data_IF_205450327405
#
_entry.id   IF_205450327405
#
_cell.length_a   1.000
_cell.length_b   1.000
_cell.length_c   1.000
_cell.angle_alpha   90.00
_cell.angle_beta   90.00
_cell.angle_gamma   90.00
#
_symmetry.space_group_name_H-M   'P 1'
#
loop_
_entity.id
_entity.type
_entity.pdbx_description
1 polymer ?
#
# COMPACT_ATOMS: atom_id res chain seq x y z
N UNK A 1 -1.42 7.21 25.30
CA UNK A 1 -0.88 6.63 23.97
C UNK A 1 0.72 6.80 24.24
N UNK A 2 1.67 5.89 23.63
CA UNK A 2 2.45 5.77 24.61
C UNK A 2 3.91 6.23 23.30
N UNK A 3 5.11 6.78 24.37
CA UNK A 3 5.70 7.56 24.01
C UNK A 3 6.26 7.47 22.68
N UNK A 4 6.60 6.07 22.48
CA UNK A 4 7.12 5.25 21.43
C UNK A 4 6.46 4.91 19.97
N UNK A 5 4.63 4.80 20.45
CA UNK A 5 3.66 5.07 19.08
C UNK A 5 3.76 6.95 18.67
N UNK A 6 3.78 7.56 19.60
CA UNK A 6 3.84 8.90 19.46
C UNK A 6 5.36 9.47 18.35
N UNK A 7 6.21 8.85 18.83
CA UNK A 7 7.87 8.95 17.92
C UNK A 7 7.71 8.11 16.31
N UNK A 8 6.83 7.06 16.57
CA UNK A 8 6.64 6.60 15.12
C UNK A 8 5.80 7.25 14.36
N UNK A 9 4.57 8.09 14.84
CA UNK A 9 3.73 8.24 14.07
C UNK A 9 4.34 9.71 13.09
N UNK A 10 5.05 10.39 14.19
CA UNK A 10 5.78 11.62 13.83
C UNK A 10 6.50 11.62 12.53
N UNK A 11 7.68 10.62 12.71
CA UNK A 11 8.26 10.09 11.56
C UNK A 11 7.87 9.48 10.31
N UNK A 12 6.32 9.30 10.56
CA UNK A 12 5.42 8.35 9.54
C UNK A 12 4.93 9.57 8.57
N UNK A 13 4.71 10.58 9.74
CA UNK A 13 4.53 11.87 8.80
C UNK A 13 5.39 12.96 7.74
N UNK A 14 6.73 13.13 8.67
CA UNK A 14 7.53 13.39 8.15
C UNK A 14 7.91 12.70 6.64
N UNK A 15 8.19 11.38 6.83
CA UNK A 15 8.64 10.70 5.61
C UNK A 15 7.34 10.92 4.54
N UNK A 16 6.25 11.04 5.04
CA UNK A 16 5.19 11.33 4.09
C UNK A 16 5.06 12.53 3.57
N UNK A 17 5.33 13.52 4.07
CA UNK A 17 5.44 14.91 3.85
C UNK A 17 6.34 15.46 2.74
N UNK A 18 7.80 14.34 3.00
CA UNK A 18 9.34 14.43 1.90
C UNK A 18 8.65 13.96 0.65
N UNK A 19 8.18 12.66 0.52
CA UNK A 19 7.55 12.24 -0.73
C UNK A 19 6.84 12.85 -1.61
N UNK A 20 5.67 13.31 -1.02
CA UNK A 20 4.77 14.75 -1.40
C UNK A 20 5.33 15.82 -1.87
N UNK A 21 6.60 15.96 -1.30
CA UNK A 21 6.99 17.63 -1.61
C UNK A 21 7.87 16.52 -2.54
N UNK A 22 8.66 15.64 -2.80
CA UNK A 22 9.42 14.98 -4.51
C UNK A 22 8.70 15.02 -5.71
N UNK A 23 7.43 14.61 -5.13
CA UNK A 23 6.34 14.36 -5.94
C UNK A 23 6.22 15.49 -6.77
N UNK A 24 5.46 16.43 -6.08
CA UNK A 24 4.72 17.47 -6.62
C UNK A 24 6.48 18.67 -7.51
N UNK A 25 7.35 18.08 -6.79
CA UNK A 25 8.53 18.90 -7.66
C UNK A 25 8.64 18.36 -9.07
N UNK A 26 8.77 16.77 -9.07
CA UNK A 26 8.55 16.12 -10.30
C UNK A 26 7.40 16.29 -11.32
N UNK A 27 6.28 16.50 -10.53
CA UNK A 27 5.16 16.84 -11.75
C UNK A 27 5.12 18.21 -12.01
N UNK A 28 5.44 19.35 -11.35
CA UNK A 28 5.52 20.72 -11.54
C UNK A 28 6.86 20.61 -13.04
N UNK A 29 8.02 20.03 -12.19
CA UNK A 29 9.21 20.26 -13.69
C UNK A 29 8.83 19.34 -14.99
N UNK A 30 8.07 18.36 -14.80
CA UNK A 30 7.43 17.48 -15.81
C UNK A 30 6.10 18.51 -16.39
N UNK A 31 5.52 19.78 -15.79
CA UNK A 31 4.14 20.51 -16.39
C UNK A 31 4.89 21.35 -17.32
N UNK A 32 6.10 22.42 -16.26
CA UNK A 32 6.31 23.49 -16.41
C UNK A 32 7.73 23.44 -18.02
N UNK A 33 8.57 22.07 -18.09
CA UNK A 33 9.46 21.90 -19.29
C UNK A 33 8.79 21.42 -20.50
N UNK A 34 9.60 21.86 -21.33
CA UNK A 34 9.58 21.02 -22.55
C UNK A 34 9.76 19.97 -22.91
N UNK A 35 8.85 19.09 -24.06
CA UNK A 35 8.80 17.63 -24.00
C UNK A 35 10.94 17.27 -23.60
N UNK A 36 11.03 17.30 -24.62
CA UNK A 36 12.67 17.73 -24.70
C UNK A 36 13.51 17.38 -23.58
N UNK A 37 13.34 18.02 -22.59
CA UNK A 37 13.69 18.67 -21.44
C UNK A 37 13.46 17.72 -20.32
N UNK A 38 12.21 16.90 -20.24
CA UNK A 38 11.70 15.79 -19.48
C UNK A 38 12.10 14.80 -19.85
N UNK A 39 11.97 14.41 -21.07
CA UNK A 39 12.80 13.19 -21.71
C UNK A 39 13.80 12.73 -21.30
N UNK A 40 15.07 13.55 -21.62
CA UNK A 40 16.14 14.05 -20.74
C UNK A 40 16.33 13.79 -19.52
N UNK A 41 15.67 14.46 -18.75
CA UNK A 41 15.44 14.49 -17.36
C UNK A 41 15.05 13.09 -16.83
N UNK A 42 13.88 12.53 -17.86
CA UNK A 42 13.63 10.63 -17.02
C UNK A 42 14.65 9.99 -18.17
N UNK A 43 15.77 10.28 -18.41
CA UNK A 43 16.50 9.65 -19.22
C UNK A 43 15.96 8.19 -20.40
N UNK A 44 15.02 8.94 -20.56
CA UNK A 44 14.09 8.20 -21.95
C UNK A 44 14.14 9.15 -23.68
N UNK A 45 13.41 8.48 -24.21
CA UNK A 45 13.02 9.32 -25.65
C UNK A 45 11.75 8.65 -25.57
N UNK A 46 11.53 9.62 -26.97
CA UNK A 46 10.47 8.95 -27.82
C UNK A 46 9.66 7.32 -27.91
N UNK A 47 10.94 7.29 -28.07
CA UNK A 47 10.97 5.46 -28.41
C UNK A 47 10.79 4.16 -27.11
N UNK A 48 10.44 4.93 -25.93
CA UNK A 48 11.02 4.79 -24.77
C UNK A 48 12.54 4.22 -24.38
N UNK A 49 12.38 3.23 -22.47
CA UNK A 49 13.30 2.97 -22.14
C UNK A 49 14.18 1.67 -23.07
N UNK A 50 15.68 1.89 -22.96
CA UNK A 50 15.99 0.56 -23.37
C UNK A 50 16.03 -0.30 -22.28
N UNK A 51 15.76 -1.84 -22.74
CA UNK A 51 15.87 -2.89 -21.86
C UNK A 51 16.47 -2.85 -20.61
N UNK A 52 17.97 -2.29 -20.67
CA UNK A 52 18.70 -2.65 -19.56
C UNK A 52 18.76 -1.18 -18.34
N UNK A 53 17.89 -0.03 -18.90
CA UNK A 53 17.31 1.16 -17.97
C UNK A 53 16.05 0.78 -17.26
N UNK A 54 15.55 -0.49 -17.94
CA UNK A 54 13.88 -0.85 -16.75
C UNK A 54 14.20 -1.16 -15.24
N UNK A 55 15.44 -1.89 -15.68
CA UNK A 55 15.62 -2.51 -13.51
C UNK A 55 16.48 -1.18 -13.04
N UNK A 56 17.41 -0.38 -14.16
CA UNK A 56 17.82 0.85 -13.46
C UNK A 56 16.74 1.91 -12.42
N UNK A 57 15.60 2.32 -13.43
CA UNK A 57 14.47 2.97 -13.51
C UNK A 57 14.01 2.30 -11.91
N UNK A 58 13.46 1.12 -12.07
CA UNK A 58 12.90 0.50 -11.19
C UNK A 58 13.41 0.25 -10.09
N UNK A 59 14.84 0.45 -9.95
CA UNK A 59 15.51 0.47 -8.13
C UNK A 59 15.66 1.53 -7.70
N UNK A 60 15.42 2.81 -8.70
CA UNK A 60 16.15 4.24 -8.21
C UNK A 60 14.09 4.60 -8.21
N UNK A 61 13.35 4.53 -8.61
CA UNK A 61 11.91 4.93 -8.22
C UNK A 61 10.61 3.88 -7.73
N UNK A 62 11.12 2.79 -7.60
CA UNK A 62 10.46 1.75 -7.45
C UNK A 62 9.50 0.71 -8.70
N UNK A 63 8.73 0.26 -7.98
CA UNK A 63 7.44 -0.84 -8.61
C UNK A 63 6.22 0.38 -8.31
N UNK A 64 5.26 0.54 -9.77
CA UNK A 64 4.12 0.85 -9.73
C UNK A 64 3.04 -0.05 -9.15
N UNK A 65 3.68 -0.20 -7.78
CA UNK A 65 2.34 -0.57 -6.60
C UNK A 65 2.20 0.24 -5.60
N UNK A 66 1.29 1.20 -5.44
CA UNK A 66 0.25 1.14 -4.34
C UNK A 66 0.42 0.64 -3.17
N UNK A 67 0.84 0.80 -2.18
CA UNK A 67 1.10 0.51 -0.95
C UNK A 67 -0.38 0.34 0.21
N UNK A 68 -1.34 -0.15 0.17
CA UNK A 68 -2.71 -0.29 0.83
C UNK A 68 -2.64 -0.49 2.39
N UNK A 69 -1.65 -1.56 2.93
CA UNK A 69 -1.13 -1.61 4.36
C UNK A 69 -0.21 -2.14 4.22
N UNK A 70 0.42 -1.42 5.35
CA UNK A 70 1.54 -2.39 5.93
C UNK A 70 1.38 -4.15 6.02
N UNK A 71 2.05 -5.09 5.40
CA UNK A 71 1.80 -6.56 6.00
C UNK A 71 2.34 -6.30 7.55
N UNK A 72 1.18 -6.77 7.82
CA UNK A 72 1.18 -7.04 9.67
C UNK A 72 2.65 -8.32 9.69
N UNK A 73 3.89 -7.96 10.39
CA UNK A 73 5.13 -8.71 10.63
C UNK A 73 4.50 -10.29 11.45
N UNK A 74 5.40 -11.41 10.54
CA UNK A 74 4.71 -12.94 11.25
C UNK A 74 4.63 -12.74 12.88
N UNK A 75 5.44 -12.12 13.14
CA UNK A 75 5.35 -12.29 15.19
C UNK A 75 4.52 -11.42 15.53
N UNK A 76 3.85 -10.33 15.07
CA UNK A 76 2.88 -9.65 15.52
C UNK A 76 1.15 -10.62 15.19
N UNK A 77 1.24 -11.27 13.72
CA UNK A 77 0.26 -11.89 13.35
C UNK A 77 0.14 -13.49 14.67
N UNK A 78 1.36 -13.55 14.74
CA UNK A 78 1.21 -14.78 15.63
C UNK A 78 1.14 -14.58 17.27
N UNK A 79 1.67 -13.68 17.38
CA UNK A 79 0.77 -12.83 18.39
C UNK A 79 -0.13 -12.74 18.54
N UNK A 80 -1.18 -12.10 17.57
CA UNK A 80 -2.93 -11.67 17.89
C UNK A 80 -3.54 -12.80 17.76
N UNK A 81 -2.78 -13.87 17.27
CA UNK A 81 -3.89 -15.00 17.22
C UNK A 81 -3.64 -15.75 18.80
N UNK A 82 -3.12 -15.82 19.52
CA UNK A 82 -2.66 -16.33 21.00
C UNK A 82 -3.47 -15.32 21.80
N UNK A 83 -3.32 -14.15 21.80
CA UNK A 83 -4.36 -12.53 22.38
C UNK A 83 -5.82 -12.60 22.02
N UNK A 84 -6.62 -13.51 22.47
CA UNK A 84 -8.23 -13.33 22.44
C UNK A 84 -8.78 -13.75 23.57
N UNK A 85 -9.72 -13.02 23.73
CA UNK A 85 -10.83 -12.93 25.14
C UNK A 85 -10.89 -14.53 25.63
N UNK A 86 -11.15 -15.63 24.63
CA UNK A 86 -10.78 -16.95 24.93
C UNK A 86 -9.75 -17.54 25.62
N UNK A 87 -8.35 -17.14 24.53
CA UNK A 87 -7.19 -17.37 25.29
C UNK A 87 -6.87 -16.92 26.33
N UNK A 88 -7.39 -15.61 26.86
CA UNK A 88 -6.97 -15.08 27.56
C UNK A 88 -7.85 -16.03 29.45
N UNK A 89 -8.86 -16.33 28.84
CA UNK A 89 -9.98 -16.97 30.03
C UNK A 89 -9.02 -18.22 30.44
N UNK A 90 -8.67 -18.93 29.79
CA UNK A 90 -8.03 -20.11 29.68
C UNK A 90 -6.56 -19.93 30.34
N UNK A 91 -5.62 -19.08 29.87
CA UNK A 91 -4.62 -18.32 30.83
C UNK A 91 -4.45 -18.56 32.06
N UNK A 92 -5.91 -17.48 32.29
CA UNK A 92 -6.12 -16.71 33.84
C UNK A 92 -6.59 -18.32 34.37
N UNK A 93 -7.33 -19.05 33.65
CA UNK A 93 -7.43 -20.34 34.71
C UNK A 93 -6.04 -21.31 34.92
N UNK A 94 -5.23 -21.36 33.59
CA UNK A 94 -4.24 -21.87 33.67
C UNK A 94 -2.84 -21.44 35.27
N UNK A 95 -3.52 -20.60 35.51
CA UNK A 95 -2.70 -19.45 36.31
C UNK A 95 -3.21 -19.80 37.29
N UNK A 96 -4.69 -19.78 37.54
CA UNK A 96 -5.13 -20.26 39.18
C UNK A 96 -4.59 -21.93 39.37
N UNK A 97 -4.86 -22.54 38.66
CA UNK A 97 -4.75 -24.00 38.32
C UNK A 97 -2.82 -24.28 38.88
N UNK A 98 -2.01 -23.60 38.40
CA UNK A 98 -1.28 -23.62 38.65
C UNK A 98 -0.56 -23.43 40.17
N UNK A 99 -1.67 -22.54 40.84
CA UNK A 99 -1.11 -21.81 41.97
C UNK A 99 -1.82 -22.88 42.41
N UNK A 100 -3.04 -23.36 42.40
CA UNK A 100 -4.05 -24.23 43.51
C UNK A 100 -3.56 -25.88 43.41
N UNK A 101 -2.63 -26.38 42.44
CA UNK A 101 -2.47 -27.20 41.83
C UNK A 101 -1.11 -27.64 41.67
N UNK A 102 -0.25 -26.96 42.00
CA UNK A 102 1.04 -27.19 41.81
C UNK A 102 1.84 -26.67 42.96
N UNK A 103 1.63 -25.14 42.94
CA UNK A 103 2.83 -24.07 44.20
C UNK A 103 2.12 -24.42 45.44
N UNK A 104 0.82 -24.69 45.83
CA UNK A 104 -0.04 -24.81 47.66
C UNK A 104 0.37 -26.13 47.83
N UNK A 105 0.08 -27.14 46.61
CA UNK A 105 0.62 -28.61 47.17
C UNK A 105 2.58 -28.61 47.48
N UNK A 106 2.93 -27.65 46.44
CA UNK A 106 4.35 -27.90 46.74
C UNK A 106 5.17 -27.26 47.77
N UNK A 107 4.46 -26.07 48.52
CA UNK A 107 5.22 -25.47 50.04
C UNK A 107 4.23 -25.78 50.74
N UNK A 108 3.19 -26.80 50.60
CA UNK A 108 2.31 -27.38 51.99
C UNK A 108 1.47 -26.44 52.74
N UNK A 109 1.01 -25.05 51.60
CA UNK A 109 0.57 -23.82 51.99
C UNK A 109 -1.02 -24.02 52.10
N UNK A 110 -1.50 -23.46 53.17
CA UNK A 110 -3.34 -23.73 53.54
C UNK A 110 -3.85 -25.29 53.63
N UNK A 111 -2.59 -25.85 54.34
CA UNK A 111 -3.06 -27.73 54.63
C UNK A 111 -2.95 -28.57 53.68
N UNK A 112 -2.71 -27.84 52.17
CA UNK A 112 -2.43 -28.70 50.97
C UNK A 112 -1.13 -30.08 51.19
N UNK A 113 -1.21 -31.27 50.73
CA UNK A 113 -0.16 -31.58 51.27
C UNK A 113 0.58 -32.37 50.03
N UNK A 114 1.62 -32.88 49.71
CA UNK A 114 2.63 -32.88 48.27
C UNK A 114 2.23 -33.75 48.12
N UNK A 115 1.27 -34.91 48.29
CA UNK A 115 0.69 -36.36 47.55
C UNK A 115 -0.51 -35.05 46.32
N UNK A 116 -0.88 -34.00 47.02
CA UNK A 116 -1.92 -33.34 46.40
C UNK A 116 -1.36 -32.49 44.55
N UNK A 117 -0.24 -32.95 44.51
CA UNK A 117 0.43 -32.37 43.68
C UNK A 117 0.05 -32.84 42.11
N UNK A 118 -0.58 -32.05 41.07
CA UNK A 118 -0.89 -32.64 39.55
C UNK A 118 -0.59 -31.44 38.68
N UNK A 119 0.00 -31.66 37.98
CA UNK A 119 0.29 -30.81 37.10
C UNK A 119 -0.41 -31.25 35.58
N UNK A 120 -1.39 -32.20 35.57
CA UNK A 120 -1.78 -33.00 34.55
C UNK A 120 -3.12 -31.48 34.00
N UNK A 121 -3.41 -31.25 34.98
CA UNK A 121 -4.89 -30.28 34.51
C UNK A 121 -3.88 -29.12 33.90
N UNK A 122 -2.90 -28.56 33.92
CA UNK A 122 -2.06 -27.50 33.58
C UNK A 122 -1.97 -27.43 32.60
N UNK A 123 -1.00 -28.74 32.39
CA UNK A 123 -0.94 -29.57 30.65
C UNK A 123 -1.57 -29.14 29.82
N UNK A 124 -3.20 -30.26 30.44
CA UNK A 124 -3.97 -30.16 29.07
C UNK A 124 -4.23 -28.49 29.11
N UNK A 125 -5.01 -28.03 29.80
CA UNK A 125 -5.04 -26.08 29.62
C UNK A 125 -4.00 -25.72 28.34
N UNK A 126 -2.50 -25.65 28.66
CA UNK A 126 -1.52 -25.29 27.73
C UNK A 126 -1.80 -26.12 26.46
N UNK A 127 -2.29 -27.19 26.31
CA UNK A 127 -2.02 -27.65 25.33
C UNK A 127 -3.28 -28.05 24.49
N UNK A 128 -4.52 -26.80 25.04
CA UNK A 128 -5.73 -26.42 24.27
C UNK A 128 -4.99 -25.02 23.94
N UNK A 129 -4.79 -24.35 24.67
CA UNK A 129 -4.62 -22.95 24.09
C UNK A 129 -3.43 -23.09 23.25
N UNK A 130 -2.36 -24.07 22.70
CA UNK A 130 -1.40 -24.21 21.96
C UNK A 130 -2.26 -24.53 20.64
N UNK A 131 -2.94 -25.18 20.63
CA UNK A 131 -4.05 -26.30 19.69
C UNK A 131 -4.98 -24.99 18.95
N UNK A 132 -5.48 -24.04 20.21
CA UNK A 132 -6.30 -23.37 19.85
C UNK A 132 -5.47 -21.85 18.91
N UNK A 133 -4.52 -21.69 19.46
CA UNK A 133 -3.98 -20.62 18.81
C UNK A 133 -2.82 -20.97 17.36
N UNK A 134 -2.63 -22.08 17.50
CA UNK A 134 -2.12 -22.70 16.15
C UNK A 134 -3.23 -22.87 14.88
N UNK A 135 -4.28 -23.16 15.63
CA UNK A 135 -5.56 -23.65 14.44
C UNK A 135 -6.03 -22.16 13.69
N UNK A 136 -6.15 -20.88 14.79
CA UNK A 136 -6.37 -19.73 14.51
C UNK A 136 -5.58 -18.97 13.35
N UNK A 137 -4.41 -19.60 13.41
CA UNK A 137 -2.94 -19.00 12.81
C UNK A 137 -3.01 -19.22 11.51
N UNK A 138 -3.16 -20.55 11.52
CA UNK A 138 -3.46 -21.15 10.31
C UNK A 138 -4.80 -20.94 9.55
N UNK A 139 -5.84 -20.72 10.37
CA UNK A 139 -7.04 -20.26 9.18
C UNK A 139 -7.17 -18.56 8.67
N UNK A 140 -6.56 -17.65 9.71
CA UNK A 140 -5.89 -16.42 9.60
C UNK A 140 -4.91 -16.59 8.37
N UNK A 141 -3.86 -16.86 8.48
CA UNK A 141 -2.97 -17.32 7.15
C UNK A 141 -3.45 -17.72 5.98
N UNK A 142 -4.32 -18.35 5.96
CA UNK A 142 -4.85 -19.22 4.84
C UNK A 142 -5.88 -18.32 4.32
N UNK A 143 -6.81 -17.69 5.03
CA UNK A 143 -8.05 -17.53 4.37
C UNK A 143 -7.30 -15.75 3.97
N UNK A 144 -5.91 -15.14 4.30
CA UNK A 144 -5.25 -13.35 3.83
C UNK A 144 -4.61 -13.87 2.66
N UNK A 145 -4.35 -15.44 2.70
CA UNK A 145 -3.52 -15.77 1.23
C UNK A 145 -4.86 -16.02 -0.05
N UNK A 146 -6.08 -16.30 0.32
CA UNK A 146 -6.82 -16.43 -0.58
C UNK A 146 -7.29 -15.43 -1.07
N UNK A 147 -7.64 -14.52 -0.02
CA UNK A 147 -8.08 -13.02 -0.65
C UNK A 147 -6.91 -12.52 -1.28
N UNK A 148 -5.64 -12.31 -1.11
CA UNK A 148 -4.75 -11.76 -1.84
C UNK A 148 -4.52 -12.20 -3.74
N UNK A 149 -4.48 -13.94 -3.54
CA UNK A 149 -4.33 -14.37 -4.65
C UNK A 149 -5.36 -14.17 -5.67
N UNK A 150 -7.24 -14.06 -5.31
CA UNK A 150 -7.50 -13.44 -5.88
C UNK A 150 -7.18 -12.24 -6.24
N UNK A 151 -7.17 -11.39 -5.71
CA UNK A 151 -6.79 -9.82 -6.21
C UNK A 151 -5.74 -10.01 -6.95
N UNK A 152 -4.40 -10.73 -6.95
CA UNK A 152 -3.66 -10.90 -8.04
C UNK A 152 -4.40 -11.38 -8.90
N UNK A 153 -5.34 -11.83 -9.23
CA UNK A 153 -5.86 -12.82 -10.78
C UNK A 153 -5.97 -11.72 -11.28
N UNK A 154 -6.44 -10.54 -11.04
CA UNK A 154 -7.13 -9.33 -11.98
C UNK A 154 -5.70 -8.04 -12.17
N UNK A 155 -4.89 -8.48 -13.14
CA UNK A 155 -3.70 -8.48 -13.60
C UNK A 155 -4.45 -7.05 -14.76
N UNK A 156 -4.36 -5.72 -14.05
CA UNK A 156 -4.55 -4.50 -14.99
C UNK A 156 -3.65 -4.31 -16.06
N UNK A 157 -3.52 -4.51 -17.48
CA UNK A 157 -2.39 -4.17 -18.62
C UNK A 157 -2.57 -2.44 -18.73
N UNK A 158 -1.18 -2.36 -19.27
CA UNK A 158 -1.42 -1.61 -20.08
C UNK A 158 -0.50 -1.25 -20.85
N UNK A 159 -0.31 0.31 -22.52
CA UNK A 159 -0.08 -0.64 -23.28
C UNK A 159 1.32 0.38 -23.73
N UNK A 160 2.05 -0.43 -23.43
CA UNK A 160 3.26 0.42 -23.42
C UNK A 160 4.67 0.53 -24.50
N UNK A 161 5.34 1.34 -24.81
CA UNK A 161 6.67 1.33 -25.57
C UNK A 161 7.93 1.41 -25.37
N UNK A 162 8.39 0.49 -25.50
CA UNK A 162 10.19 0.23 -24.80
C UNK A 162 11.29 0.31 -26.35
N UNK A 163 11.89 0.58 -26.12
CA UNK A 163 13.33 0.60 -27.36
C UNK A 163 13.27 -0.88 -27.82
N UNK A 164 13.02 -0.86 -28.80
CA UNK A 164 13.21 -2.53 -29.74
C UNK A 164 11.11 -2.79 -29.74
N UNK A 165 10.32 -2.55 -29.11
CA UNK A 165 9.25 -3.27 -28.96
C UNK A 165 8.09 -2.05 -28.91
N UNK A 166 7.49 -1.56 -29.68
CA UNK A 166 6.23 -1.08 -30.01
C UNK A 166 5.18 -1.79 -29.67
N UNK A 167 4.24 -1.01 -28.42
CA UNK A 167 2.76 -0.96 -28.64
C UNK A 167 2.74 -2.63 -27.54
N UNK A 168 3.52 -2.58 -26.80
CA UNK A 168 3.48 -3.72 -26.00
C UNK A 168 2.43 -3.85 -24.70
N UNK A 169 1.70 -4.96 -24.65
CA UNK A 169 1.13 -4.92 -23.44
C UNK A 169 1.77 -5.56 -22.11
N UNK A 170 1.88 -4.72 -20.94
CA UNK A 170 2.83 -5.20 -19.74
C UNK A 170 1.63 -5.02 -18.62
N UNK A 171 1.71 -6.12 -17.32
CA UNK A 171 1.01 -5.56 -16.12
C UNK A 171 1.45 -3.84 -15.59
N UNK A 172 0.19 -3.88 -15.10
CA UNK A 172 0.47 -2.27 -14.26
C UNK A 172 1.66 -2.03 -13.25
N UNK A 173 1.97 -3.06 -13.06
CA UNK A 173 2.97 -3.44 -11.65
C UNK A 173 3.92 -3.06 -12.14
N UNK A 174 4.11 -3.27 -13.10
CA UNK A 174 6.12 -3.61 -14.08
C UNK A 174 6.18 -2.58 -14.92
N UNK A 175 5.20 -1.36 -14.82
CA UNK A 175 5.25 0.11 -15.16
C UNK A 175 6.82 0.82 -14.93
N UNK A 176 7.62 1.58 -15.27
CA UNK A 176 8.52 2.34 -14.85
C UNK A 176 8.68 3.80 -15.31
N UNK A 177 9.01 4.78 -14.10
CA UNK A 177 9.20 5.56 -14.59
C UNK A 177 10.05 5.85 -15.72
N UNK A 178 9.79 6.49 -16.54
CA UNK A 178 10.31 7.27 -18.27
C UNK A 178 9.58 5.87 -19.11
N UNK A 179 8.92 4.90 -18.91
CA UNK A 179 8.27 4.45 -20.11
C UNK A 179 7.35 5.33 -20.75
N UNK A 180 7.31 4.91 -21.72
CA UNK A 180 6.14 5.70 -22.65
C UNK A 180 5.07 4.93 -22.81
N UNK A 181 3.63 5.00 -22.83
CA UNK A 181 2.21 4.59 -22.51
C UNK A 181 1.86 5.01 -23.31
N UNK A 182 0.46 4.44 -23.94
CA UNK A 182 -0.46 4.42 -25.25
C UNK A 182 -1.78 4.61 -24.04
N UNK A 183 -2.47 5.71 -24.27
CA UNK A 183 -4.14 5.75 -23.66
C UNK A 183 -5.05 6.22 -24.57
N UNK A 184 -6.01 5.35 -24.37
CA UNK A 184 -6.96 5.51 -25.13
C UNK A 184 -8.83 5.61 -24.67
N UNK A 185 -9.72 6.13 -25.25
CA UNK A 185 -10.78 5.93 -24.62
C UNK A 185 -11.23 4.26 -23.84
N UNK A 186 -11.79 4.53 -22.60
CA UNK A 186 -11.82 3.58 -21.52
C UNK A 186 -10.47 3.10 -21.03
N UNK A 187 -9.51 3.54 -20.98
CA UNK A 187 -8.29 3.19 -20.35
C UNK A 187 -8.22 4.13 -19.04
N UNK A 188 -7.86 3.44 -17.95
CA UNK A 188 -7.68 4.09 -16.54
C UNK A 188 -5.91 4.48 -16.97
N UNK A 189 -5.62 5.70 -16.50
CA UNK A 189 -4.16 6.18 -16.68
C UNK A 189 -3.58 5.67 -15.04
N UNK A 190 -2.08 4.81 -15.72
CA UNK A 190 -1.78 3.67 -14.93
C UNK A 190 -0.70 4.09 -14.10
N UNK A 191 -0.15 5.50 -14.02
CA UNK A 191 0.90 5.89 -13.31
C UNK A 191 0.75 7.78 -13.67
N UNK A 192 1.29 8.46 -13.10
CA UNK A 192 1.31 10.19 -13.01
C UNK A 192 2.47 10.33 -14.38
N UNK A 193 1.41 10.68 -15.87
CA UNK A 193 1.87 10.76 -16.56
C UNK A 193 1.79 12.21 -17.00
N UNK A 194 3.16 12.74 -18.05
CA UNK A 194 3.18 14.13 -18.63
C UNK A 194 2.69 13.75 -20.33
N UNK A 195 1.55 14.27 -20.49
CA UNK A 195 0.98 13.92 -22.38
C UNK A 195 2.30 14.63 -23.05
N UNK A 196 2.38 13.61 -23.96
CA UNK A 196 3.50 14.07 -25.05
C UNK A 196 2.86 14.35 -26.26
N UNK A 197 2.06 13.98 -26.82
CA UNK A 197 0.85 13.97 -27.59
C UNK A 197 -0.67 13.27 -27.69
N UNK A 198 -1.55 14.06 -27.80
CA UNK A 198 -2.67 14.10 -27.74
C UNK A 198 -3.74 14.82 -29.02
N UNK A 199 -5.16 13.25 -28.98
CA UNK A 199 -6.24 14.05 -29.77
C UNK A 199 -7.18 13.74 -28.90
N UNK A 200 -7.85 14.99 -28.65
CA UNK A 200 -9.23 15.10 -27.94
C UNK A 200 -9.40 14.13 -27.01
N UNK A 201 -8.03 14.07 -26.16
CA UNK A 201 -8.20 13.70 -24.97
C UNK A 201 -8.58 14.21 -23.92
N UNK A 202 -10.10 13.90 -23.23
CA UNK A 202 -11.04 14.21 -22.33
C UNK A 202 -10.37 12.71 -21.02
N UNK A 203 -10.37 13.71 -19.96
CA UNK A 203 -9.59 12.75 -19.13
C UNK A 203 -10.68 13.04 -17.24
N UNK A 204 -11.47 12.29 -16.98
CA UNK A 204 -11.83 12.31 -15.48
C UNK A 204 -11.65 11.96 -15.17
N UNK A 205 -11.00 12.84 -13.24
CA UNK A 205 -10.33 12.84 -12.08
C UNK A 205 -11.32 13.44 -11.28
N UNK A 206 -12.08 12.83 -11.38
CA UNK A 206 -13.59 12.65 -10.14
C UNK A 206 -12.86 11.80 -8.91
N UNK A 207 -12.20 10.51 -9.02
CA UNK A 207 -11.31 9.75 -8.13
C UNK A 207 -10.45 10.79 -7.34
N UNK A 208 -9.90 11.69 -7.83
CA UNK A 208 -8.64 12.79 -7.17
C UNK A 208 -9.16 13.81 -6.63
N UNK A 209 -10.05 14.72 -7.20
CA UNK A 209 -10.73 15.90 -7.08
C UNK A 209 -12.05 15.93 -6.77
N UNK A 210 -12.96 15.15 -6.83
CA UNK A 210 -14.36 14.77 -6.73
C UNK A 210 -15.20 15.51 -7.66
N UNK A 211 -14.50 16.18 -8.32
CA UNK A 211 -15.44 16.50 -9.83
C UNK A 211 -15.46 15.98 -11.03
N UNK A 212 -16.86 15.93 -11.39
CA UNK A 212 -17.21 15.13 -12.19
C UNK A 212 -16.43 15.34 -13.60
N UNK A 213 -16.97 16.76 -13.78
CA UNK A 213 -16.79 16.95 -15.51
C UNK A 213 -15.05 16.47 -15.89
N UNK A 214 -14.99 16.06 -16.94
CA UNK A 214 -14.06 15.50 -17.80
C UNK A 214 -12.90 16.78 -18.21
N UNK A 215 -11.74 16.72 -18.01
CA UNK A 215 -10.88 17.64 -18.27
C UNK A 215 -9.78 17.55 -19.71
N UNK A 216 -10.24 18.24 -20.63
CA UNK A 216 -9.19 18.33 -21.33
C UNK A 216 -7.94 18.26 -21.54
N UNK A 217 -7.18 17.28 -21.62
CA UNK A 217 -5.39 17.19 -21.91
C UNK A 217 -4.76 17.67 -22.64
N UNK A 218 -3.94 18.45 -22.45
CA UNK A 218 -2.85 18.92 -24.20
C UNK A 218 -1.60 19.09 -24.26
N UNK A 219 -0.53 18.48 -24.49
CA UNK A 219 0.71 18.26 -25.06
C UNK A 219 1.36 19.73 -24.35
N UNK A 220 0.91 21.22 -24.56
CA UNK A 220 1.13 21.98 -24.11
C UNK A 220 2.10 22.87 -22.80
N UNK A 221 3.23 23.34 -22.78
CA UNK A 221 3.89 23.65 -21.51
C UNK A 221 3.10 24.59 -20.54
N UNK A 222 3.03 24.10 -19.84
CA UNK A 222 1.94 24.34 -18.70
C UNK A 222 2.98 26.06 -17.76
N UNK A 223 2.23 27.15 -17.62
CA UNK A 223 2.42 27.79 -16.66
C UNK A 223 2.41 27.39 -14.86
N UNK A 224 3.64 27.61 -14.02
CA UNK A 224 3.14 27.09 -13.01
C UNK A 224 1.54 27.05 -12.07
N UNK A 225 1.03 26.10 -11.79
CA UNK A 225 -0.12 26.45 -10.91
C UNK A 225 0.19 26.13 -10.06
N UNK A 226 -0.68 26.47 -8.75
CA UNK A 226 -1.31 26.91 -7.19
C UNK A 226 -1.07 24.96 -6.95
N UNK A 227 -2.63 24.51 -7.35
CA UNK A 227 -2.33 22.28 -7.31
C UNK A 227 -1.68 22.26 -8.33
N UNK A 228 -1.25 20.96 -8.31
CA UNK A 228 -0.71 19.97 -9.12
C UNK A 228 -1.87 19.02 -10.11
N UNK A 229 -3.29 19.02 -9.41
CA UNK A 229 -4.80 19.22 -10.20
C UNK A 229 -4.60 19.95 -11.74
N UNK A 230 -4.33 21.07 -11.56
CA UNK A 230 -4.60 21.78 -12.36
C UNK A 230 -3.84 21.89 -13.71
N UNK A 231 -3.04 21.07 -14.06
CA UNK A 231 -1.93 20.98 -14.82
C UNK A 231 -2.24 20.22 -15.94
N UNK A 232 -3.16 20.71 -17.09
CA UNK A 232 -3.75 20.41 -18.11
C UNK A 232 -3.13 19.60 -19.47
N UNK A 233 -1.64 19.25 -19.06
CA UNK A 233 -0.36 18.62 -19.71
C UNK A 233 0.05 17.51 -18.84
N UNK A 234 -0.44 17.02 -17.36
CA UNK A 234 -0.72 15.47 -16.94
C UNK A 234 -1.49 14.98 -16.30
N UNK A 235 -1.48 13.52 -16.73
CA UNK A 235 -2.71 12.79 -16.22
C UNK A 235 -2.32 12.04 -15.07
N UNK A 236 -3.34 11.85 -14.06
CA UNK A 236 -2.73 11.00 -12.86
C UNK A 236 -3.36 9.79 -12.80
N UNK A 237 -2.25 9.02 -12.27
CA UNK A 237 -3.06 7.29 -11.74
C UNK A 237 -4.16 7.56 -10.72
N UNK A 238 -5.12 6.43 -11.48
CA UNK A 238 -6.17 6.31 -11.20
C UNK A 238 -7.71 7.08 -11.68
N UNK A 239 -7.01 8.14 -12.72
CA UNK A 239 -8.24 8.67 -13.61
C UNK A 239 -8.82 7.94 -14.78
N UNK A 240 -9.35 8.12 -15.29
CA UNK A 240 -10.13 7.50 -16.35
C UNK A 240 -10.38 8.58 -17.74
N UNK A 241 -9.79 7.65 -19.22
CA UNK A 241 -9.75 8.36 -20.37
C UNK A 241 -11.44 8.40 -20.66
N UNK A 242 -11.91 9.52 -20.97
CA UNK A 242 -13.69 9.36 -21.49
C UNK A 242 -13.45 9.28 -22.76
N UNK A 243 -12.34 10.27 -23.20
CA UNK A 243 -12.55 10.30 -25.01
C UNK A 243 -11.45 10.34 -25.37
N UNK A 244 -10.43 10.42 -26.54
CA UNK A 244 -9.89 10.55 -27.28
C UNK A 244 -8.12 9.48 -26.96
N UNK A 245 -7.04 10.18 -27.57
CA UNK A 245 -6.02 9.23 -27.39
C UNK A 245 -4.84 9.62 -26.93
N UNK A 246 -3.68 9.33 -26.07
CA UNK A 246 -2.70 10.34 -26.24
C UNK A 246 -1.49 9.53 -26.61
N UNK A 247 -0.30 9.96 -25.98
CA UNK A 247 0.71 8.95 -26.11
C UNK A 247 1.78 9.94 -24.99
N UNK A 248 2.01 8.83 -23.81
CA UNK A 248 2.68 9.96 -22.63
C UNK A 248 3.80 9.41 -21.73
N UNK A 249 5.05 9.97 -21.22
CA UNK A 249 5.88 9.51 -20.26
C UNK A 249 5.53 9.07 -18.74
N UNK A 250 5.95 8.20 -18.39
CA UNK A 250 5.61 8.03 -17.39
C UNK A 250 6.91 8.85 -16.20
N UNK A 251 6.02 9.56 -15.80
CA UNK A 251 6.88 10.74 -14.15
C UNK A 251 7.01 9.89 -12.95
N UNK A 252 5.92 10.00 -12.43
CA UNK A 252 5.64 9.15 -11.14
C UNK A 252 5.19 7.70 -10.98
N UNK A 253 5.42 6.86 -10.39
CA UNK A 253 4.67 5.83 -9.65
C UNK A 253 4.60 4.93 -8.72
N UNK A 254 3.74 4.06 -8.33
CA UNK A 254 3.36 3.32 -7.46
C UNK A 254 2.98 4.53 -5.95
N UNK A 255 3.78 4.29 -4.47
CA UNK A 255 2.96 5.24 -3.47
C UNK A 255 3.98 6.87 -3.94
N UNK A 256 4.75 6.68 -5.23
CA UNK A 256 5.05 8.14 -5.63
C UNK A 256 4.04 9.41 -6.42
N UNK A 257 3.03 8.37 -6.94
CA UNK A 257 1.72 9.07 -7.56
C UNK A 257 1.02 10.07 -6.54
N UNK A 258 0.05 10.47 -7.16
CA UNK A 258 -0.61 11.99 -6.46
C UNK A 258 -1.83 10.61 -6.07
N UNK A 259 -2.34 9.70 -6.04
CA UNK A 259 -3.01 8.49 -5.69
C UNK A 259 -2.32 7.90 -4.77
N UNK A 260 -1.18 7.59 -5.01
CA UNK A 260 -0.37 7.05 -4.19
C UNK A 260 0.04 7.46 -2.80
N UNK A 261 -0.11 8.76 -3.23
CA UNK A 261 0.64 9.61 -1.65
C UNK A 261 -0.64 9.72 -0.68
N UNK A 262 -2.14 9.97 -1.53
CA UNK A 262 -3.01 9.81 -1.20
C UNK A 262 -3.86 8.55 -0.21
N UNK A 263 -3.38 7.55 -0.61
CA UNK A 263 -3.68 6.12 -0.49
C UNK A 263 -2.96 5.76 0.91
N UNK A 264 -1.47 5.99 0.38
CA UNK A 264 -0.59 6.32 1.75
C UNK A 264 -0.75 7.10 3.39
N UNK A 265 -1.38 8.05 2.53
CA UNK A 265 -2.19 9.16 3.85
C UNK A 265 -2.63 8.88 4.64
N UNK A 266 -4.07 8.09 4.24
CA UNK A 266 -5.83 7.36 4.47
C UNK A 266 -5.24 6.53 5.04
N UNK A 267 -4.20 5.08 4.78
CA UNK A 267 -3.50 3.97 5.60
C UNK A 267 -2.80 4.17 6.47
N UNK A 268 -2.22 5.50 7.03
CA UNK A 268 -1.40 5.80 8.12
C UNK A 268 -2.39 6.04 9.30
N UNK A 269 -3.57 6.65 9.10
CA UNK A 269 -4.63 7.00 9.33
C UNK A 269 -5.55 6.13 9.90
N UNK A 270 -5.12 5.29 10.90
CA UNK A 270 -6.06 3.95 11.29
C UNK A 270 -7.02 4.97 12.46
N UNK A 271 -8.10 5.58 11.76
CA UNK A 271 -9.35 6.40 12.52
C UNK A 271 -9.79 5.01 13.35
N UNK A 272 -9.49 4.94 14.85
CA UNK A 272 -10.18 4.87 15.76
C UNK A 272 -11.62 5.05 16.26
N UNK A 273 -12.72 4.33 15.07
CA UNK A 273 -13.98 4.51 15.32
C UNK A 273 -14.19 5.00 16.85
N UNK A 274 -15.72 5.49 16.75
CA UNK A 274 -16.10 5.78 17.78
C UNK A 274 -16.60 5.03 18.66
N UNK A 275 -16.74 3.22 17.95
CA UNK A 275 -17.01 2.26 18.31
C UNK A 275 -15.87 1.47 19.55
N UNK A 276 -14.62 1.41 18.69
CA UNK A 276 -12.76 1.25 18.91
C UNK A 276 -13.00 1.79 20.20
N UNK A 277 -13.42 2.89 20.40
CA UNK A 277 -13.12 3.98 21.93
C UNK A 277 -14.08 3.21 22.76
N UNK A 278 -15.30 3.05 22.52
CA UNK A 278 -16.69 2.42 23.29
C UNK A 278 -16.60 1.27 23.59
N UNK A 279 -15.73 0.19 23.71
CA UNK A 279 -15.18 -1.41 23.70
C UNK A 279 -13.88 -1.07 24.75
N UNK A 280 -13.39 -0.07 24.38
CA UNK A 280 -11.48 0.11 25.27
C UNK A 280 -12.17 1.03 26.32
N UNK A 281 -13.26 1.36 26.50
CA UNK A 281 -13.33 2.59 27.80
C UNK A 281 -14.31 1.27 29.19
#
# INVERSE_FOLDING_TARGET
>A
MNKKENRIAVRQAAEMTVIRDEQNRRIQFAATNPIKEVLKNLHTTLRGLDAGAVPVSRTKYGTNKVTHEKKKSLAKRLASAFINPFTAILFCLALVSTITDMILPYFSLFGSVPEDFDCLTVVIILTMVFISGTLRFVQESRSGNAAEKLLAMITTTCTVTRRNQEKIEIPMDDLVVGDIVHLSAGDMVPADVRILDAKDLFVSQASLTGESEPIEKTPNVSAQKESVTDYTNIAFMGSNVISGSATAVVACVGDHTLFGSMACAVAGEAVETSFTKGVNA
#
